data_IF_478636298916
#
_entry.id   IF_478636298916
#
_cell.length_a   1.000
_cell.length_b   1.000
_cell.length_c   1.000
_cell.angle_alpha   90.00
_cell.angle_beta   90.00
_cell.angle_gamma   90.00
#
_symmetry.space_group_name_H-M   'P 1'
#
loop_
_entity.id
_entity.type
_entity.pdbx_description
1 polymer ?
#
# COMPACT_ATOMS: atom_id res chain seq x y z
N UNK A 1 -9.09 -12.97 -3.97
CA UNK A 1 -8.94 -11.63 -4.13
C UNK A 1 -8.49 -10.50 -3.22
N UNK A 2 -8.85 -10.50 -2.15
CA UNK A 2 -8.63 -9.83 -1.04
C UNK A 2 -7.31 -10.60 -0.61
N UNK A 3 -7.12 -11.99 -0.21
CA UNK A 3 -6.24 -12.60 -0.20
C UNK A 3 -5.04 -12.28 -1.29
N UNK A 4 -5.31 -12.53 -2.62
CA UNK A 4 -4.29 -12.21 -3.50
C UNK A 4 -3.71 -11.15 -3.88
N UNK A 5 -4.38 -10.23 -3.20
CA UNK A 5 -3.67 -8.98 -3.07
C UNK A 5 -2.27 -8.93 -1.61
N UNK A 6 -3.04 -9.30 -0.76
CA UNK A 6 -2.54 -10.01 0.56
C UNK A 6 -1.27 -10.74 -0.19
N UNK A 7 -1.33 -11.56 -0.54
CA UNK A 7 -0.36 -12.72 -0.81
C UNK A 7 1.01 -12.45 -1.99
N UNK A 8 0.12 -11.37 -2.56
CA UNK A 8 1.31 -10.49 -3.74
C UNK A 8 2.35 -9.69 -3.07
N UNK A 9 1.29 -9.34 -2.02
CA UNK A 9 2.14 -8.04 -0.75
C UNK A 9 3.60 -8.63 -0.08
N UNK A 10 2.81 -9.97 0.49
CA UNK A 10 3.90 -10.86 1.03
C UNK A 10 4.90 -10.97 0.62
N UNK A 11 4.47 -11.65 -1.03
CA UNK A 11 6.00 -11.82 -1.75
C UNK A 11 6.80 -11.57 -2.01
N UNK A 12 6.09 -10.32 -2.14
CA UNK A 12 7.08 -8.27 -2.58
C UNK A 12 7.60 -8.19 -0.78
N UNK A 13 7.75 -9.34 0.03
CA UNK A 13 8.21 -8.57 1.53
C UNK A 13 8.03 -7.54 1.99
N UNK A 14 6.36 -7.03 1.31
CA UNK A 14 5.53 -5.90 2.26
C UNK A 14 4.79 -6.79 3.29
N UNK A 15 4.84 -6.30 4.64
CA UNK A 15 4.12 -6.54 5.81
C UNK A 15 2.51 -5.65 5.55
N UNK A 16 2.12 -6.10 6.27
CA UNK A 16 0.59 -5.20 6.14
C UNK A 16 -0.21 -5.56 7.61
N UNK A 17 -0.10 -4.17 8.09
CA UNK A 17 -1.20 -4.12 9.42
C UNK A 17 -2.34 -3.70 8.95
N UNK A 18 -2.91 -3.55 9.75
CA UNK A 18 -4.76 -2.92 10.02
C UNK A 18 -4.62 -1.23 10.61
N UNK A 19 -4.92 -0.53 9.42
CA UNK A 19 -5.06 1.04 9.56
C UNK A 19 -6.47 1.46 10.26
N UNK A 20 -6.49 2.39 11.28
CA UNK A 20 -7.14 2.55 12.42
C UNK A 20 -6.90 4.99 12.36
N UNK A 21 -8.18 5.50 12.45
CA UNK A 21 -8.39 6.63 12.18
C UNK A 21 -8.27 7.09 13.62
N UNK A 22 -6.50 7.97 13.60
CA UNK A 22 -6.51 8.08 14.78
C UNK A 22 -6.17 7.01 16.26
N UNK A 23 -6.51 7.57 17.10
CA UNK A 23 -6.70 6.43 18.41
C UNK A 23 -7.86 6.20 18.41
N UNK A 24 -9.04 5.88 16.95
CA UNK A 24 -10.16 5.54 17.60
C UNK A 24 -10.34 4.16 17.01
N UNK A 25 -11.42 3.14 17.47
CA UNK A 25 -11.39 1.58 16.96
C UNK A 25 -11.96 1.77 15.77
N UNK A 26 -12.13 3.23 14.74
CA UNK A 26 -12.54 2.67 13.13
C UNK A 26 -11.63 2.71 12.16
N UNK A 27 -11.74 0.96 11.90
CA UNK A 27 -11.22 1.00 10.99
C UNK A 27 -11.09 1.56 9.85
N UNK A 28 -10.30 1.81 9.00
CA UNK A 28 -9.83 2.95 7.39
C UNK A 28 -9.74 1.42 6.23
N UNK A 29 -8.64 0.36 6.79
CA UNK A 29 -8.42 -0.20 5.92
C UNK A 29 -7.20 -1.16 5.86
N UNK A 30 -6.29 -1.43 5.61
CA UNK A 30 -5.13 -1.76 5.69
C UNK A 30 -3.99 -0.82 5.61
N UNK A 31 -2.56 -0.78 6.39
CA UNK A 31 -1.80 -0.11 5.83
C UNK A 31 0.10 -0.50 6.02
N UNK A 32 0.67 -0.65 5.10
CA UNK A 32 2.18 -1.11 4.81
C UNK A 32 3.16 0.20 4.81
N UNK A 33 4.05 0.07 4.91
CA UNK A 33 5.12 0.50 4.87
C UNK A 33 5.93 -0.13 3.64
N UNK A 34 6.55 1.00 2.46
CA UNK A 34 7.28 0.88 1.30
C UNK A 34 8.30 2.09 1.16
N UNK A 35 9.45 1.76 2.61
CA UNK A 35 9.92 3.14 2.60
C UNK A 35 10.76 3.75 1.95
N UNK A 36 10.65 4.75 2.15
CA UNK A 36 10.20 5.81 2.89
C UNK A 36 8.78 6.10 3.15
N UNK A 37 7.74 5.07 2.33
CA UNK A 37 6.37 6.06 2.37
C UNK A 37 5.28 4.55 3.46
N UNK A 38 4.63 5.56 3.52
CA UNK A 38 3.41 4.92 4.41
C UNK A 38 2.12 4.94 3.52
N UNK A 39 1.60 4.01 2.84
CA UNK A 39 0.61 3.52 2.44
C UNK A 39 -0.78 2.89 2.99
N UNK A 40 -1.71 3.87 3.24
CA UNK A 40 -3.00 3.51 4.10
C UNK A 40 -3.74 2.85 2.49
N UNK A 41 -4.50 1.48 2.40
CA UNK A 41 -5.21 1.53 1.15
C UNK A 41 -6.69 0.28 2.09
N UNK A 42 -7.54 0.43 1.11
CA UNK A 42 -8.34 -0.41 1.57
C UNK A 42 -9.24 -1.43 -0.17
N UNK A 43 -9.65 -2.77 0.29
CA UNK A 43 -9.96 -3.15 -0.72
C UNK A 43 -11.36 -3.41 -0.72
N UNK A 44 -12.13 -2.55 -1.90
CA UNK A 44 -13.14 -2.50 -2.17
C UNK A 44 -13.97 -3.14 -3.46
N UNK A 45 -14.53 -4.72 -3.54
CA UNK A 45 -14.21 -5.28 -4.51
C UNK A 45 -13.62 -5.59 -5.05
N UNK A 46 -12.84 -5.23 -6.37
CA UNK A 46 -11.58 -5.73 -6.51
C UNK A 46 -11.32 -4.92 -6.68
N UNK A 47 -10.88 -3.65 -5.91
CA UNK A 47 -9.83 -2.67 -6.36
C UNK A 47 -9.26 -2.09 -5.17
N UNK A 48 -8.25 -1.98 -5.21
CA UNK A 48 -7.35 -1.44 -4.39
C UNK A 48 -7.04 0.12 -4.20
N UNK A 49 -7.84 0.80 -3.38
CA UNK A 49 -8.12 2.23 -3.04
C UNK A 49 -6.97 2.82 -2.24
N UNK A 50 -5.88 3.31 -2.56
CA UNK A 50 -5.05 3.78 -1.63
C UNK A 50 -5.95 5.23 -0.99
N UNK A 51 -5.85 5.69 0.23
CA UNK A 51 -6.82 6.11 1.05
C UNK A 51 -5.95 7.29 1.69
N UNK A 52 -4.10 6.96 1.94
CA UNK A 52 -3.64 8.01 2.04
C UNK A 52 -1.95 7.43 1.44
N UNK A 53 -1.18 8.27 1.07
CA UNK A 53 -0.12 7.59 0.63
C UNK A 53 1.30 9.26 1.39
N UNK A 54 1.34 9.20 2.24
CA UNK A 54 2.27 9.78 2.73
C UNK A 54 4.35 9.60 3.05
N UNK A 55 5.19 9.94 2.77
CA UNK A 55 6.32 9.85 3.35
C UNK A 55 6.62 10.32 5.11
N UNK A 56 7.30 9.08 5.69
CA UNK A 56 7.67 9.14 6.97
C UNK A 56 9.01 9.85 7.27
N UNK A 57 9.70 9.79 6.52
CA UNK A 57 11.09 10.76 6.51
C UNK A 57 10.98 12.30 5.94
N UNK A 58 11.95 13.26 6.40
CA UNK A 58 11.52 14.61 5.40
C UNK A 58 12.58 14.34 4.85
N UNK A 59 12.62 15.20 4.17
CA UNK A 59 13.51 15.13 2.91
C UNK A 59 13.01 15.09 1.49
N UNK A 60 14.24 15.50 0.70
CA UNK A 60 13.71 15.20 -1.03
C UNK A 60 13.69 13.63 -1.58
N UNK A 61 12.58 13.73 -2.42
CA UNK A 61 11.88 11.82 -3.22
C UNK A 61 13.32 11.91 -3.66
N UNK A 62 13.99 10.43 -3.39
CA UNK A 62 15.22 10.46 -4.90
C UNK A 62 14.03 9.68 -5.45
N UNK A 63 14.31 9.90 -7.25
CA UNK A 63 13.85 9.41 -8.20
C UNK A 63 13.99 7.86 -8.27
N UNK A 64 14.74 7.11 -7.58
CA UNK A 64 14.85 5.37 -7.57
C UNK A 64 13.79 5.31 -6.90
N UNK A 65 13.60 5.92 -5.64
CA UNK A 65 12.05 5.20 -4.32
C UNK A 65 10.82 5.59 -4.80
N UNK A 66 10.76 6.81 -5.99
CA UNK A 66 9.39 6.23 -6.75
C UNK A 66 9.51 5.89 -7.70
N UNK A 67 10.28 5.24 -8.31
CA UNK A 67 10.36 4.54 -9.39
C UNK A 67 10.33 2.68 -8.89
N UNK A 68 10.83 2.57 -7.92
CA UNK A 68 10.20 1.43 -7.12
C UNK A 68 8.78 0.87 -6.77
N UNK A 69 8.48 2.45 -6.21
CA UNK A 69 6.63 2.30 -5.66
C UNK A 69 5.87 2.13 -7.06
N UNK A 70 5.94 2.82 -8.39
CA UNK A 70 5.50 2.80 -9.59
C UNK A 70 5.50 1.60 -9.87
N UNK A 71 6.42 0.89 -9.77
CA UNK A 71 6.96 -0.66 -10.44
C UNK A 71 5.81 -1.23 -9.65
N UNK A 72 5.89 -1.25 -8.26
CA UNK A 72 4.88 -2.29 -7.19
C UNK A 72 3.27 -2.00 -7.96
N UNK A 73 3.35 -0.84 -7.78
CA UNK A 73 1.70 -0.37 -7.80
C UNK A 73 1.69 -0.79 -9.56
N UNK A 74 2.01 -0.72 -10.48
CA UNK A 74 1.99 -0.86 -12.25
C UNK A 74 1.84 -2.64 -11.80
N UNK A 75 2.80 -3.54 -11.02
CA UNK A 75 2.93 -5.12 -10.70
C UNK A 75 0.66 -5.12 -9.53
N UNK A 76 0.80 -4.61 -8.88
CA UNK A 76 -0.84 -4.52 -8.46
C UNK A 76 -1.95 -4.53 -9.79
N UNK A 77 -1.79 -3.47 -10.80
CA UNK A 77 -2.65 -3.22 -12.01
C UNK A 77 -2.97 -3.80 -12.25
N UNK A 78 -1.88 -4.42 -12.97
CA UNK A 78 -2.35 -6.18 -13.89
C UNK A 78 -2.36 -7.38 -12.77
N UNK A 79 -2.45 -7.49 -11.93
CA UNK A 79 -3.38 -8.52 -10.97
C UNK A 79 -4.95 -8.46 -10.79
N UNK A 80 -5.17 -6.80 -10.65
CA UNK A 80 -6.32 -6.65 -10.72
C UNK A 80 -7.02 -6.67 -11.89
N UNK A 81 -6.84 -6.45 -13.12
CA UNK A 81 -7.26 -6.55 -14.11
C UNK A 81 -7.12 -7.69 -14.82
N UNK A 82 -6.29 -8.74 -14.59
CA UNK A 82 -6.36 -10.20 -15.02
C UNK A 82 -7.47 -11.46 -14.74
#
# INVERSE_FOLDING_TARGET
MVQEIEQWLRRHQVFTEPAYLGETAILLGQQFILSPYLVIYRIEAKEMIICEFRRLTPGQPRPQQLFHLLGLLRGYLCITRS
#
